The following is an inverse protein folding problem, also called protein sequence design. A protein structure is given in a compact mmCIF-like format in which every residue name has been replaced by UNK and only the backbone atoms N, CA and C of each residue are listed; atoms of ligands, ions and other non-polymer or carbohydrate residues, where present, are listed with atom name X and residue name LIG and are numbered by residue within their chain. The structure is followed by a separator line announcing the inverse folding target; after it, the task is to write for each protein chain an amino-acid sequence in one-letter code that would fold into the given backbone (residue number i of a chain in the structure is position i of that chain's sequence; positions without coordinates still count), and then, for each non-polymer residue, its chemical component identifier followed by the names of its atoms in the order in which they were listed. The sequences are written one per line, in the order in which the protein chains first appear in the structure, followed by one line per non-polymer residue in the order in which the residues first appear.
data_IF_329436434947
#
_entry.id   IF_329436434947
#
_cell.length_a   1.000
_cell.length_b   1.000
_cell.length_c   1.000
_cell.angle_alpha   90.00
_cell.angle_beta   90.00
_cell.angle_gamma   90.00
#
_symmetry.space_group_name_H-M   'P 1'
#
loop_
_entity.id
_entity.type
_entity.pdbx_description
1 polymer ?
#
# COMPACT_ATOMS: atom_id res chain seq x y z
N UNK A 1 -9.93 -44.88 -4.95
CA UNK A 1 -10.01 -43.50 -5.30
C UNK A 1 -8.86 -42.93 -5.31
N UNK A 2 -8.15 -42.55 -6.01
CA UNK A 2 -7.19 -41.77 -5.38
C UNK A 2 -8.39 -40.23 -5.02
N UNK A 3 -7.60 -39.44 -3.72
CA UNK A 3 -7.65 -38.72 -3.75
C UNK A 3 -6.69 -37.15 -4.78
N UNK A 4 -7.46 -36.78 -5.04
CA UNK A 4 -7.48 -35.43 -5.94
C UNK A 4 -6.49 -34.75 -4.99
N UNK A 5 -4.68 -34.29 -5.30
CA UNK A 5 -4.09 -33.16 -4.34
C UNK A 5 -5.22 -31.96 -4.34
N UNK A 6 -5.95 -31.57 -3.04
CA UNK A 6 -5.93 -30.43 -3.32
C UNK A 6 -4.67 -29.24 -3.59
N UNK A 7 -4.87 -28.45 -4.70
CA UNK A 7 -4.43 -27.32 -4.84
C UNK A 7 -3.74 -26.60 -3.79
N UNK A 8 -2.39 -26.22 -3.67
CA UNK A 8 -2.37 -25.64 -2.39
C UNK A 8 -3.10 -24.37 -2.64
N UNK A 9 -3.11 -24.12 -1.49
CA UNK A 9 -4.11 -22.39 -1.59
C UNK A 9 -2.64 -21.64 -1.55
N UNK A 10 -2.99 -20.40 -2.42
CA UNK A 10 -1.33 -19.29 -2.49
C UNK A 10 -1.69 -18.97 -0.74
N UNK A 11 -0.79 -19.20 -0.13
CA UNK A 11 -0.16 -18.22 0.86
C UNK A 11 -0.53 -16.66 1.11
N UNK A 12 -1.42 -16.36 1.62
CA UNK A 12 -2.03 -14.97 1.73
C UNK A 12 -0.61 -13.93 1.83
N UNK A 13 -0.75 -13.18 0.64
CA UNK A 13 0.91 -12.38 0.32
C UNK A 13 0.36 -11.00 0.98
N UNK A 14 -0.42 -10.40 1.29
CA UNK A 14 -0.54 -9.12 1.57
C UNK A 14 -1.34 -9.14 2.71
N UNK A 15 -0.75 -8.33 4.51
CA UNK A 15 -2.15 -8.19 5.24
C UNK A 15 -2.50 -6.75 4.91
N UNK A 16 -4.01 -6.95 5.01
CA UNK A 16 -4.67 -5.24 5.09
C UNK A 16 -4.99 -5.02 5.73
N UNK A 17 -5.10 -4.23 6.63
CA UNK A 17 -5.49 -2.73 7.54
C UNK A 17 -5.60 -1.45 6.89
N UNK A 18 -6.20 -0.80 8.46
CA UNK A 18 -6.34 0.74 8.29
C UNK A 18 -7.94 0.79 7.91
N UNK A 19 -7.98 2.12 7.46
CA UNK A 19 -9.47 2.75 7.87
C UNK A 19 -10.69 1.84 6.83
N UNK A 20 -12.11 1.71 7.10
CA UNK A 20 -12.87 0.87 6.56
C UNK A 20 -13.36 1.96 5.29
N UNK A 21 -12.40 1.61 3.96
CA UNK A 21 -12.67 2.16 2.99
C UNK A 21 -13.56 1.45 1.74
N UNK A 22 -13.89 1.78 0.84
CA UNK A 22 -14.98 1.03 -0.24
C UNK A 22 -13.46 0.22 -1.13
N UNK A 23 -12.47 1.11 -1.25
CA UNK A 23 -11.33 0.38 -1.93
C UNK A 23 -11.04 -0.88 -1.26
N UNK A 24 -10.92 -0.90 -0.47
CA UNK A 24 -10.47 -2.33 0.70
C UNK A 24 -10.96 -3.28 0.46
N UNK A 25 -12.84 -3.11 0.80
CA UNK A 25 -13.53 -3.89 0.53
C UNK A 25 -13.50 -5.35 -0.61
N UNK A 26 -13.08 -4.51 -1.47
CA UNK A 26 -12.82 -5.74 -3.15
C UNK A 26 -11.57 -6.19 -2.63
N UNK A 27 -10.52 -5.70 -2.06
CA UNK A 27 -8.80 -6.24 -1.60
C UNK A 27 -9.07 -7.49 -0.62
N UNK A 28 -9.77 -6.82 0.02
CA UNK A 28 -10.23 -8.07 1.18
C UNK A 28 -11.41 -9.47 0.70
N UNK A 29 -12.04 -9.22 -0.11
CA UNK A 29 -12.57 -10.15 -1.36
C UNK A 29 -11.73 -11.19 -1.38
N UNK A 30 -10.50 -10.80 -1.80
CA UNK A 30 -9.26 -11.61 -2.49
C UNK A 30 -8.74 -12.60 -1.65
N UNK A 31 -8.61 -13.22 -1.93
CA UNK A 31 -8.06 -14.98 -1.44
C UNK A 31 -6.35 -14.96 -0.73
N UNK A 32 -5.63 -13.90 -1.75
CA UNK A 32 -4.14 -13.59 -1.26
C UNK A 32 -4.50 -12.17 -0.18
N UNK A 33 -5.88 -11.47 0.22
CA UNK A 33 -5.54 -10.70 1.14
C UNK A 33 -5.56 -11.21 2.29
N UNK A 34 -5.16 -11.12 3.84
CA UNK A 34 -5.44 -11.48 5.22
C UNK A 34 -6.20 -10.17 5.77
N UNK A 35 -7.29 -10.23 6.30
CA UNK A 35 -7.56 -8.95 7.12
C UNK A 35 -7.24 -8.79 8.63
N UNK A 36 -6.80 -7.78 8.88
CA UNK A 36 -6.24 -7.18 10.23
C UNK A 36 -6.77 -5.83 10.82
N UNK A 37 -7.40 -6.44 11.77
CA UNK A 37 -7.71 -4.65 12.32
C UNK A 37 -6.86 -4.04 13.59
N UNK A 38 -5.90 -4.17 13.79
CA UNK A 38 -5.05 -3.90 14.44
C UNK A 38 -3.34 -4.16 14.03
N UNK A 39 -2.63 -3.55 13.78
CA UNK A 39 -1.04 -3.77 13.23
C UNK A 39 -0.43 -4.98 14.23
N UNK A 40 -0.78 -4.94 15.47
CA UNK A 40 -0.36 -5.76 16.49
C UNK A 40 -1.02 -7.22 16.62
N UNK A 41 -1.85 -7.69 15.96
CA UNK A 41 -2.39 -9.09 15.49
C UNK A 41 -1.82 -9.37 13.87
N UNK A 42 -1.46 -8.21 13.37
CA UNK A 42 -0.82 -8.69 12.29
C UNK A 42 0.96 -9.88 12.19
N UNK A 43 0.90 -10.71 11.32
CA UNK A 43 1.50 -11.80 11.93
C UNK A 43 1.85 -12.96 10.61
N UNK A 44 2.53 -13.99 10.33
CA UNK A 44 2.49 -14.65 9.12
C UNK A 44 3.90 -13.85 8.25
N UNK A 45 3.76 -14.32 6.91
CA UNK A 45 4.79 -14.69 6.24
C UNK A 45 4.52 -13.61 5.33
N UNK A 46 3.60 -12.80 4.98
CA UNK A 46 3.29 -11.61 4.45
C UNK A 46 4.31 -10.68 3.46
N UNK A 47 4.35 -10.67 2.44
CA UNK A 47 5.55 -9.98 1.18
C UNK A 47 5.19 -8.30 1.20
N UNK A 48 3.99 -8.35 1.33
CA UNK A 48 2.84 -7.26 1.30
C UNK A 48 1.99 -6.69 2.66
N UNK A 49 1.85 -4.90 2.99
CA UNK A 49 0.93 -4.40 3.61
C UNK A 49 0.41 -3.42 3.09
N UNK A 50 -0.73 -3.42 2.69
CA UNK A 50 -1.87 -2.36 2.41
C UNK A 50 -2.78 -1.91 3.68
N UNK A 51 -2.37 -0.16 3.59
CA UNK A 51 -2.91 0.32 4.70
C UNK A 51 -3.78 1.06 3.94
N UNK A 52 -4.90 1.04 4.53
CA UNK A 52 -6.26 2.08 4.18
C UNK A 52 -6.38 3.54 4.95
N UNK A 53 -6.30 4.42 4.16
CA UNK A 53 -6.17 6.44 5.07
C UNK A 53 -7.40 6.89 4.75
N UNK A 54 -8.32 7.13 5.95
CA UNK A 54 -9.71 7.84 5.62
C UNK A 54 -8.76 9.57 5.67
N UNK A 55 -8.07 10.15 4.70
CA UNK A 55 -7.83 11.65 4.78
C UNK A 55 -9.00 12.72 4.68
N UNK A 56 -10.58 12.66 4.80
CA UNK A 56 -11.31 13.04 5.20
C UNK A 56 -11.01 14.35 6.25
N UNK A 57 -10.45 13.82 7.56
CA UNK A 57 -9.98 14.69 8.89
C UNK A 57 -9.61 15.87 8.32
N UNK A 58 -8.30 15.75 7.48
CA UNK A 58 -7.28 16.67 6.84
C UNK A 58 -7.49 17.88 6.05
N UNK A 59 -8.00 18.82 6.38
CA UNK A 59 -8.13 19.93 5.87
C UNK A 59 -7.39 21.05 5.57
N UNK A 60 -5.57 20.66 5.67
CA UNK A 60 -4.80 20.93 5.71
C UNK A 60 -3.42 20.56 5.59
N UNK A 61 -2.59 20.71 4.69
CA UNK A 61 -1.24 19.95 4.66
C UNK A 61 -0.45 19.80 5.56
N UNK A 62 -0.53 20.66 6.76
CA UNK A 62 0.06 20.33 8.28
C UNK A 62 -1.19 19.06 8.81
N UNK A 63 -2.78 18.80 8.36
CA UNK A 63 -2.82 18.01 9.20
C UNK A 63 -2.54 16.89 8.01
N UNK A 64 -2.73 16.93 7.02
CA UNK A 64 -1.71 15.33 6.04
C UNK A 64 -0.65 15.24 6.37
N UNK A 65 0.40 16.05 6.88
CA UNK A 65 1.70 15.83 7.23
C UNK A 65 1.62 15.19 8.49
N UNK A 66 0.59 15.19 9.36
CA UNK A 66 0.68 14.41 10.72
C UNK A 66 -0.20 13.01 10.36
N UNK A 67 -1.20 12.65 9.81
CA UNK A 67 -1.32 11.65 8.97
C UNK A 67 -0.60 10.51 8.50
N UNK A 68 0.60 10.82 7.66
CA UNK A 68 1.31 10.66 6.86
C UNK A 68 2.76 9.86 7.81
N UNK A 69 2.80 11.14 8.97
CA UNK A 69 4.38 10.82 9.97
C UNK A 69 3.67 9.91 10.64
N UNK A 70 2.25 9.32 10.83
CA UNK A 70 1.55 8.08 12.24
C UNK A 70 2.11 6.78 10.94
N UNK A 71 1.71 7.12 9.73
CA UNK A 71 2.29 5.91 8.66
C UNK A 71 3.59 5.46 8.80
N UNK A 72 4.74 6.40 8.82
CA UNK A 72 6.21 5.89 8.93
C UNK A 72 6.16 4.79 10.82
N UNK A 73 5.32 5.46 11.51
CA UNK A 73 5.44 4.27 12.82
C UNK A 73 4.83 3.28 12.40
N UNK A 74 3.58 3.15 11.61
CA UNK A 74 3.08 2.17 11.49
C UNK A 74 3.82 0.84 10.74
N UNK A 75 4.52 1.25 9.51
CA UNK A 75 5.52 1.16 8.70
C UNK A 75 7.05 0.07 9.11
N UNK A 76 7.23 1.07 10.27
CA UNK A 76 8.39 0.25 11.23
C UNK A 76 8.17 -0.70 12.16
N UNK A 77 6.41 -0.48 12.42
CA UNK A 77 6.23 -1.74 13.28
C UNK A 77 5.29 -3.25 12.42
N UNK A 78 5.01 -2.92 11.10
CA UNK A 78 4.81 -4.07 9.95
C UNK A 78 6.56 -4.23 9.96
N UNK A 79 6.96 -3.72 9.83
CA UNK A 79 8.48 -4.30 9.01
C UNK A 79 8.88 -5.14 10.86
N UNK A 80 9.01 -5.04 11.71
CA UNK A 80 8.89 -5.57 13.48
C UNK A 80 8.10 -7.23 12.95
N UNK A 81 7.37 -7.00 12.84
CA UNK A 81 5.98 -8.16 12.49
C UNK A 81 6.16 -8.91 11.41
N UNK A 82 6.64 -8.73 10.38
CA UNK A 82 6.64 -9.14 9.16
C UNK A 82 7.92 -9.18 8.48
N UNK A 83 8.93 -10.42 8.48
CA UNK A 83 10.57 -10.33 7.99
C UNK A 83 10.48 -10.23 6.92
N UNK A 84 9.33 -10.70 6.22
CA UNK A 84 8.85 -10.58 4.40
C UNK A 84 8.78 -9.21 3.72
N UNK A 85 8.36 -8.71 4.37
CA UNK A 85 8.04 -7.39 4.37
C UNK A 85 8.81 -7.06 3.38
N UNK A 86 7.97 -6.69 1.79
CA UNK A 86 9.02 -5.48 0.79
C UNK A 86 8.24 -4.80 0.36
N UNK A 87 6.69 -5.03 0.35
CA UNK A 87 6.24 -3.92 0.16
C UNK A 87 4.90 -3.02 0.99
N UNK A 88 4.88 -1.96 1.16
CA UNK A 88 4.30 -1.27 1.69
C UNK A 88 3.02 -0.04 0.61
N UNK A 89 1.96 -0.51 0.78
CA UNK A 89 1.06 0.07 -0.37
C UNK A 89 0.22 0.64 0.52
N UNK A 90 -0.02 2.13 0.33
CA UNK A 90 -1.17 3.25 0.60
C UNK A 90 -2.21 3.43 -0.01
N UNK A 91 -3.35 3.26 0.65
CA UNK A 91 -4.55 3.59 -0.30
C UNK A 91 -5.07 4.70 0.72
N UNK A 92 -4.84 5.92 -0.03
CA UNK A 92 -5.31 7.41 0.26
C UNK A 92 -6.75 7.48 -0.25
N UNK A 93 -7.82 7.95 0.55
CA UNK A 93 -9.00 8.14 -0.27
C UNK A 93 -9.64 9.08 0.57
N UNK A 94 -10.63 10.26 -0.08
CA UNK A 94 -11.65 11.38 0.26
C UNK A 94 -10.97 12.47 1.30
N UNK A 95 -10.14 12.87 0.22
CA UNK A 95 -9.26 14.00 0.18
C UNK A 95 -9.62 15.29 -0.15
N UNK A 96 -9.97 16.16 1.07
CA UNK A 96 -10.20 17.23 1.24
C UNK A 96 -9.69 18.47 0.11
N UNK A 97 -8.20 18.33 0.22
CA UNK A 97 -7.46 19.04 -0.60
C UNK A 97 -7.00 18.58 -2.14
N UNK A 98 -6.47 19.30 -2.87
CA UNK A 98 -5.86 19.54 -3.83
C UNK A 98 -5.43 17.91 -4.30
N UNK A 99 -5.81 17.43 -5.40
CA UNK A 99 -4.92 15.74 -5.30
C UNK A 99 -3.53 16.19 -5.89
N UNK A 100 -2.97 16.73 -6.44
CA UNK A 100 -1.72 17.06 -6.58
C UNK A 100 -0.97 17.49 -5.73
N UNK A 101 -1.16 18.59 -4.63
CA UNK A 101 -0.96 18.50 -3.58
C UNK A 101 -0.82 17.78 -2.67
N UNK A 102 -2.02 17.29 -2.49
CA UNK A 102 -1.97 15.72 -1.51
C UNK A 102 -0.49 14.57 -2.38
N UNK A 103 -0.65 14.32 -3.79
CA UNK A 103 0.06 13.50 -4.19
C UNK A 103 1.43 13.73 -3.59
N UNK A 104 2.12 15.19 -3.97
CA UNK A 104 3.38 15.48 -3.46
C UNK A 104 4.00 15.15 -2.10
N UNK A 105 2.73 15.54 -1.32
CA UNK A 105 2.71 15.46 0.20
C UNK A 105 2.98 13.80 0.48
N UNK A 106 2.39 12.87 -0.21
CA UNK A 106 2.43 11.24 -0.10
C UNK A 106 3.06 11.22 -0.93
N UNK A 107 3.84 10.99 -2.11
CA UNK A 107 5.46 11.27 -2.43
C UNK A 107 6.38 11.56 -1.59
N UNK A 108 6.67 12.58 -1.15
CA UNK A 108 7.82 13.21 0.16
C UNK A 108 7.77 12.06 1.22
N UNK A 109 6.37 11.98 1.77
CA UNK A 109 6.41 10.81 2.59
C UNK A 109 6.57 9.38 2.86
N UNK A 110 6.29 8.85 1.18
CA UNK A 110 6.78 7.62 0.74
C UNK A 110 8.08 7.19 0.91
N UNK A 111 8.94 8.48 0.25
CA UNK A 111 10.71 8.14 0.02
C UNK A 111 11.09 8.46 1.25
N UNK A 112 10.62 9.35 2.54
CA UNK A 112 10.77 9.05 3.63
C UNK A 112 10.40 8.16 5.06
N UNK A 113 9.43 7.31 4.13
CA UNK A 113 8.72 6.14 4.87
C UNK A 113 9.84 5.08 4.65
N UNK A 114 10.16 4.97 3.47
CA UNK A 114 11.48 4.14 2.79
C UNK A 114 12.52 3.89 3.44
N UNK A 115 13.25 5.46 3.34
CA UNK A 115 14.59 5.85 4.00
C UNK A 115 14.81 5.80 5.17
N UNK A 116 13.58 5.85 6.21
CA UNK A 116 13.52 5.70 7.36
C UNK A 116 13.79 4.10 7.84
N UNK A 117 12.71 2.82 7.06
CA UNK A 117 13.03 1.73 7.38
C UNK A 117 14.18 0.81 6.69
N UNK A 118 14.88 1.67 5.90
CA UNK A 118 15.90 1.01 5.59
C UNK A 118 16.97 1.18 6.58
N UNK A 119 17.08 2.60 7.50
CA UNK A 119 18.06 2.83 8.17
C UNK A 119 17.79 2.19 9.26
N UNK A 120 16.42 1.61 9.92
CA UNK A 120 16.02 1.38 11.05
C UNK A 120 16.18 0.05 11.35
N UNK A 121 15.78 -1.23 9.79
CA UNK A 121 16.04 -2.53 9.76
C UNK A 121 16.80 -3.00 8.81
N UNK A 122 17.86 -2.13 8.33
CA UNK A 122 18.76 -2.54 6.81
C UNK A 122 17.44 -3.24 5.36
N UNK A 123 16.88 -3.26 5.68
CA UNK A 123 15.71 -3.63 4.46
C UNK A 123 15.78 -2.61 3.42
N UNK A 124 15.78 -2.68 2.27
CA UNK A 124 14.70 -2.27 1.21
C UNK A 124 13.30 -2.43 1.28
N UNK A 125 12.47 -1.59 1.97
CA UNK A 125 10.66 -1.75 1.73
C UNK A 125 10.39 -0.75 0.60
N UNK A 126 9.70 -1.27 -0.58
CA UNK A 126 8.86 -0.40 -1.51
C UNK A 126 7.56 0.43 -1.04
N UNK A 127 7.83 1.21 -1.08
CA UNK A 127 6.49 2.36 -0.44
C UNK A 127 5.93 2.88 -1.33
N UNK A 128 4.47 2.50 -1.96
CA UNK A 128 3.64 3.00 -2.94
C UNK A 128 2.56 3.33 -2.35
N UNK A 129 2.36 5.10 -2.21
CA UNK A 129 1.22 5.29 -2.40
C UNK A 129 0.23 5.52 -3.15
N UNK A 130 -1.44 5.35 -3.38
CA UNK A 130 -2.08 5.87 -4.46
C UNK A 130 -3.19 6.41 -3.78
N UNK A 131 -3.39 7.50 -4.06
CA UNK A 131 -4.57 8.07 -4.13
C UNK A 131 -5.78 7.56 -5.16
N UNK A 132 -6.71 7.61 -4.31
CA UNK A 132 -8.12 6.42 -5.09
C UNK A 132 -8.98 7.19 -5.26
N UNK A 133 -9.03 8.70 -4.69
CA UNK A 133 -10.13 9.42 -5.14
C UNK A 133 -10.19 9.80 -6.75
N UNK A 134 -11.86 9.54 -7.00
CA UNK A 134 -12.19 9.37 -8.91
C UNK A 134 -11.97 8.26 -9.24
N UNK A 135 -11.88 7.05 -8.23
CA UNK A 135 -11.74 5.64 -8.46
C UNK A 135 -13.18 5.24 -8.66
N UNK A 136 -13.50 4.73 -9.75
CA UNK A 136 -14.68 3.90 -10.98
C UNK A 136 -14.68 2.44 -10.52
N UNK A 137 -13.72 2.11 -10.68
CA UNK A 137 -13.15 0.37 -10.61
C UNK A 137 -12.79 -0.32 -9.39
N UNK A 138 -12.68 -0.11 -8.63
CA UNK A 138 -12.70 -0.95 -6.79
C UNK A 138 -11.73 -2.23 -7.34
N UNK A 139 -12.61 -2.78 -8.01
CA UNK A 139 -11.95 -4.23 -8.38
C UNK A 139 -10.94 -4.65 -9.20
N UNK A 140 -10.41 -3.81 -10.20
CA UNK A 140 -9.56 -3.15 -10.99
C UNK A 140 -8.34 -2.60 -9.77
N UNK A 141 -8.65 -1.95 -9.19
CA UNK A 141 -7.82 -1.07 -8.64
C UNK A 141 -6.91 -2.07 -7.36
N UNK A 142 -8.34 -2.86 -6.72
CA UNK A 142 -7.52 -4.20 -5.91
C UNK A 142 -6.65 -4.95 -7.17
N UNK A 143 -6.83 -6.16 -7.73
CA UNK A 143 -5.84 -6.53 -9.01
C UNK A 143 -4.21 -5.25 -8.76
N UNK A 144 -4.07 -4.44 -9.36
CA UNK A 144 -3.09 -3.58 -9.21
C UNK A 144 -2.44 -3.41 -8.49
N UNK A 145 -2.73 -2.98 -6.90
CA UNK A 145 -2.38 -3.59 -5.95
C UNK A 145 -1.93 -4.77 -5.77
N UNK A 146 -2.78 -5.76 -5.72
CA UNK A 146 -2.19 -7.56 -5.55
C UNK A 146 -1.09 -7.50 -6.33
N UNK A 147 -1.11 -6.81 -8.18
CA UNK A 147 0.42 -7.19 -8.75
C UNK A 147 1.34 -6.39 -8.21
N UNK A 148 0.94 -5.21 -7.56
CA UNK A 148 2.48 -4.62 -7.24
C UNK A 148 3.11 -5.41 -6.20
N UNK A 149 2.20 -5.77 -5.27
CA UNK A 149 2.54 -6.43 -4.13
C UNK A 149 3.39 -7.70 -4.30
N UNK A 150 3.41 -8.20 -5.94
CA UNK A 150 4.10 -9.58 -6.74
C UNK A 150 4.84 -9.00 -7.32
N UNK A 151 5.04 -7.70 -7.43
CA UNK A 151 6.66 -7.31 -8.24
C UNK A 151 8.20 -7.24 -7.25
N UNK A 152 8.94 -7.95 -8.25
CA UNK A 152 10.75 -7.98 -7.27
C UNK A 152 10.62 -6.48 -7.15
N UNK A 153 11.76 -6.19 -6.56
CA UNK A 153 12.18 -5.06 -6.15
C UNK A 153 12.97 -4.31 -7.51
N UNK A 154 12.00 -3.05 -7.12
CA UNK A 154 12.38 -1.97 -8.48
C UNK A 154 12.84 -0.66 -7.95
N UNK A 155 13.37 0.11 -8.81
CA UNK A 155 14.36 1.18 -8.76
C UNK A 155 13.71 2.40 -7.80
N UNK A 156 12.41 2.10 -8.29
CA UNK A 156 11.23 3.11 -7.38
C UNK A 156 11.05 3.22 -5.97
N UNK A 157 11.52 3.35 -5.44
CA UNK A 157 11.84 3.27 -3.73
C UNK A 157 10.58 3.68 -2.76
N UNK A 158 10.36 4.77 -3.20
CA UNK A 158 9.33 5.56 -2.72
C UNK A 158 8.80 6.36 -3.63
N UNK A 159 7.13 6.10 -4.04
CA UNK A 159 6.46 7.03 -5.12
C UNK A 159 4.92 6.73 -4.73
N UNK A 160 4.50 8.12 -4.99
CA UNK A 160 2.80 8.32 -5.34
C UNK A 160 2.68 8.39 -6.37
N UNK A 161 1.11 7.80 -6.95
CA UNK A 161 0.71 7.31 -7.69
C UNK A 161 -0.91 8.05 -7.78
N UNK A 162 -1.30 8.70 -8.61
CA UNK A 162 -2.93 9.26 -8.78
C UNK A 162 -4.15 7.36 -9.44
N UNK A 163 -5.12 7.30 -9.09
CA UNK A 163 -5.47 6.48 -10.12
C UNK A 163 -6.14 6.50 -11.33
N UNK A 164 -6.12 7.65 -12.46
CA UNK A 164 -6.04 7.82 -13.16
C UNK A 164 -5.01 7.81 -14.21
N UNK A 165 -3.31 7.44 -13.31
CA UNK A 165 -2.31 7.36 -13.70
C UNK A 165 -2.27 5.43 -13.98
N UNK A 166 -2.55 4.78 -13.34
CA UNK A 166 -2.72 3.16 -12.91
C UNK A 166 -4.19 2.65 -13.21
N UNK A 167 -5.00 3.22 -13.80
CA UNK A 167 -6.35 2.87 -14.05
C UNK A 167 -6.05 2.01 -15.24
N UNK A 168 -5.39 2.45 -16.52
CA UNK A 168 -4.78 1.52 -17.40
C UNK A 168 -3.32 0.81 -17.03
N UNK A 169 -2.51 1.46 -17.25
CA UNK A 169 -1.12 1.28 -16.99
C UNK A 169 -0.91 0.93 -15.36
N UNK A 170 0.26 -0.28 -15.65
CA UNK A 170 0.93 -1.26 -14.54
C UNK A 170 1.45 -0.10 -13.43
N UNK A 171 1.44 -0.02 -12.18
CA UNK A 171 1.78 0.27 -11.05
C UNK A 171 3.20 0.91 -11.67
N UNK A 172 4.04 -0.55 -11.37
CA UNK A 172 5.64 -0.44 -11.69
C UNK A 172 6.00 0.12 -12.68
N UNK A 173 5.19 0.35 -13.87
CA UNK A 173 5.79 0.64 -14.87
C UNK A 173 5.22 2.75 -14.92
N UNK A 174 3.90 2.63 -14.73
CA UNK A 174 3.90 3.90 -14.20
C UNK A 174 5.36 4.99 -13.61
N UNK A 175 5.24 4.00 -12.24
CA UNK A 175 6.70 4.79 -11.12
C UNK A 175 7.98 4.53 -11.22
N UNK A 176 8.11 3.47 -12.61
CA UNK A 176 9.75 3.67 -13.73
C UNK A 176 9.45 4.74 -14.32
N UNK A 177 8.57 5.03 -14.88
CA UNK A 177 9.00 6.79 -15.88
C UNK A 177 8.72 8.09 -14.99
N UNK A 178 8.33 8.01 -13.76
CA UNK A 178 8.09 9.37 -13.34
C UNK A 178 9.65 9.22 -12.25
N UNK A 179 10.81 8.01 -12.47
CA UNK A 179 11.96 8.39 -12.00
C UNK A 179 13.27 8.96 -12.84
N UNK A 180 12.79 9.03 -14.33
CA UNK A 180 13.61 9.53 -15.05
C UNK A 180 13.08 10.89 -15.79
#
# INVERSE_FOLDING_TARGET
MPRTPSAPRPDPRVAVLGDPLPCLRELRAHPEAESFADVAEVCGGHSGAVVGVDATAAHTRAELRVQLRLLGDLGEELCRRLPRLEHLIVLVHRIALDAEEVRRECDTAARRIHTRLEQAGGRSVIVTAVLTDGCDDYARLAERVLARSRQAESLDAGVALMWREIAHTPIGMVAANDYL
#
